data_IF_932433676193
#
_entry.id   IF_932433676193
#
_cell.length_a   1.000
_cell.length_b   1.000
_cell.length_c   1.000
_cell.angle_alpha   90.00
_cell.angle_beta   90.00
_cell.angle_gamma   90.00
#
_symmetry.space_group_name_H-M   'P 1'
#
loop_
_entity.id
_entity.type
_entity.pdbx_description
1 polymer ?
#
# COMPACT_ATOMS: atom_id res chain seq x y z
N UNK A 1 -1.37 -2.24 1.33
CA UNK A 1 -0.96 -3.03 2.61
C UNK A 1 -1.03 -5.12 2.10
N UNK A 2 0.04 -5.65 2.44
CA UNK A 2 0.30 -6.68 2.34
C UNK A 2 -0.21 -7.28 3.65
N UNK A 3 -1.16 -8.11 3.84
CA UNK A 3 -2.05 -8.83 4.56
C UNK A 3 -1.47 -9.44 5.88
N UNK A 4 -0.26 -10.29 5.29
CA UNK A 4 0.56 -11.48 5.91
C UNK A 4 1.67 -10.26 7.10
N UNK A 5 2.72 -9.80 6.24
CA UNK A 5 3.63 -8.44 7.40
C UNK A 5 2.82 -7.58 7.72
N UNK A 6 1.79 -6.94 7.30
CA UNK A 6 1.25 -5.87 7.24
C UNK A 6 1.96 -4.37 6.78
N UNK A 7 3.04 -4.99 6.20
CA UNK A 7 3.89 -3.70 5.56
C UNK A 7 2.88 -2.50 4.64
N UNK A 8 2.98 -1.90 4.64
CA UNK A 8 2.41 -1.11 4.07
C UNK A 8 2.98 0.37 3.12
N UNK A 9 2.52 0.50 1.82
CA UNK A 9 3.52 1.66 0.98
C UNK A 9 2.32 3.16 0.83
N UNK A 10 2.56 4.23 1.09
CA UNK A 10 1.85 5.05 0.80
C UNK A 10 2.03 6.20 0.04
N UNK A 11 1.33 6.31 -1.52
CA UNK A 11 1.79 6.50 -2.73
C UNK A 11 1.24 8.10 -3.01
N UNK A 12 1.45 9.12 -3.19
CA UNK A 12 0.38 9.98 -3.68
C UNK A 12 0.08 9.84 -4.68
N UNK A 13 -1.52 10.18 -4.98
CA UNK A 13 -2.20 9.98 -6.51
C UNK A 13 -3.01 11.13 -6.50
N UNK A 14 -3.30 11.47 -8.20
CA UNK A 14 -4.52 12.54 -8.51
C UNK A 14 -5.07 12.01 -8.27
N UNK A 15 -6.89 12.45 -8.17
CA UNK A 15 -8.23 12.27 -8.12
C UNK A 15 -8.24 12.12 -9.80
N UNK A 16 -7.66 12.58 -10.41
CA UNK A 16 -8.02 12.45 -12.07
C UNK A 16 -7.27 10.98 -12.63
N UNK A 17 -6.28 10.30 -11.53
CA UNK A 17 -5.93 9.11 -12.21
C UNK A 17 -6.76 8.35 -12.86
N UNK A 18 -6.18 7.24 -13.78
CA UNK A 18 -7.39 6.57 -14.51
C UNK A 18 -6.51 5.26 -13.86
N UNK A 19 -7.53 4.08 -14.10
CA UNK A 19 -7.22 2.66 -13.57
C UNK A 19 -5.79 2.42 -14.20
N UNK A 20 -5.56 2.71 -15.21
CA UNK A 20 -3.97 2.10 -16.14
C UNK A 20 -3.11 2.88 -15.44
N UNK A 21 -3.33 4.44 -15.10
CA UNK A 21 -2.45 4.89 -14.26
C UNK A 21 -1.84 4.36 -12.84
N UNK A 22 -3.14 3.73 -11.76
CA UNK A 22 -2.94 2.97 -10.73
C UNK A 22 -2.36 1.76 -11.10
N UNK A 23 -2.63 1.01 -12.05
CA UNK A 23 -1.48 0.16 -12.59
C UNK A 23 0.00 0.26 -12.59
N UNK A 24 0.14 1.23 -13.30
CA UNK A 24 1.36 1.61 -13.49
C UNK A 24 2.68 1.60 -12.41
N UNK A 25 1.65 2.53 -11.37
CA UNK A 25 2.60 3.20 -10.20
C UNK A 25 2.24 1.84 -9.28
N UNK A 26 1.35 0.91 -9.44
CA UNK A 26 1.55 -0.38 -8.60
C UNK A 26 2.81 -1.40 -9.00
N UNK A 27 2.83 -1.18 -10.39
CA UNK A 27 3.95 -2.38 -11.18
C UNK A 27 5.07 -1.49 -10.62
N UNK A 28 5.46 -0.10 -11.11
CA UNK A 28 6.79 0.24 -10.41
C UNK A 28 7.43 0.25 -8.72
N UNK A 29 5.91 0.29 -8.17
CA UNK A 29 6.21 0.52 -6.91
C UNK A 29 6.10 -0.58 -5.99
N UNK A 30 5.19 -1.34 -6.10
CA UNK A 30 4.84 -2.64 -5.37
C UNK A 30 5.63 -4.01 -6.24
N UNK A 31 5.39 -4.42 -7.08
CA UNK A 31 5.69 -5.91 -8.20
C UNK A 31 6.91 -5.40 -8.35
N UNK A 32 7.58 -4.47 -8.23
CA UNK A 32 8.88 -4.71 -8.11
C UNK A 32 9.63 -5.04 -7.39
N UNK A 33 8.83 -4.68 -6.05
CA UNK A 33 9.89 -4.92 -4.48
C UNK A 33 9.13 -6.27 -3.94
N UNK A 34 8.21 -6.70 -4.55
CA UNK A 34 7.10 -7.91 -3.79
C UNK A 34 6.55 -8.51 -4.68
N UNK A 35 6.54 -8.59 -5.81
CA UNK A 35 6.16 -9.76 -6.90
C UNK A 35 4.72 -9.28 -7.12
N UNK A 36 4.40 -9.92 -8.07
CA UNK A 36 2.90 -9.33 -8.41
C UNK A 36 1.67 -10.54 -7.36
N UNK A 37 0.91 -10.21 -6.59
CA UNK A 37 -0.23 -10.26 -5.65
C UNK A 37 -0.92 -11.45 -6.09
N UNK A 38 -1.57 -12.24 -5.64
CA UNK A 38 -2.20 -13.50 -5.52
C UNK A 38 -3.84 -13.21 -5.68
N UNK A 39 -3.91 -11.86 -4.83
CA UNK A 39 -5.12 -11.13 -4.25
C UNK A 39 -5.18 -9.84 -4.10
N UNK A 40 -5.94 -9.11 -4.63
CA UNK A 40 -6.03 -7.51 -3.98
C UNK A 40 -7.41 -7.19 -3.51
N UNK A 41 -7.43 -6.69 -2.49
CA UNK A 41 -8.82 -5.96 -1.94
C UNK A 41 -9.10 -4.93 -2.19
N UNK A 42 -9.97 -4.08 -2.76
CA UNK A 42 -9.97 -2.48 -2.80
C UNK A 42 -11.43 -2.18 -2.10
N UNK A 43 -11.63 -1.11 -1.70
CA UNK A 43 -12.63 -0.32 -1.20
C UNK A 43 -13.63 0.21 -2.28
N UNK A 44 -13.17 0.29 -3.36
CA UNK A 44 -13.32 0.76 -5.05
C UNK A 44 -14.45 0.06 -5.42
N UNK A 45 -14.26 -1.37 -5.29
CA UNK A 45 -15.34 -2.48 -5.23
C UNK A 45 -14.49 -3.26 -6.30
N UNK A 46 -15.65 -4.63 -6.83
CA UNK A 46 -14.88 -5.27 -7.78
C UNK A 46 -15.05 -4.94 -9.37
N UNK A 47 -15.27 -3.78 -10.00
CA UNK A 47 -15.38 -3.64 -10.97
C UNK A 47 -13.80 -2.94 -11.07
N UNK A 48 -13.36 -2.33 -10.27
CA UNK A 48 -12.51 -1.21 -10.51
C UNK A 48 -11.12 -2.74 -10.03
N UNK A 49 -11.34 -3.71 -9.19
CA UNK A 49 -10.24 -4.58 -8.90
C UNK A 49 -10.48 -5.33 -10.39
N UNK A 50 -11.10 -6.07 -11.23
CA UNK A 50 -10.99 -6.29 -12.54
C UNK A 50 -11.09 -5.58 -13.13
N UNK A 51 -10.68 -4.12 -13.18
CA UNK A 51 -10.32 -3.57 -14.72
C UNK A 51 -8.32 -2.93 -13.73
N UNK A 52 -8.79 -2.87 -13.04
CA UNK A 52 -6.93 -2.82 -12.41
C UNK A 52 -6.07 -4.15 -12.46
N UNK A 53 -6.93 -5.37 -12.20
CA UNK A 53 -6.38 -6.17 -12.64
C UNK A 53 -5.63 -6.76 -14.46
N UNK A 54 -6.76 -6.11 -14.59
CA UNK A 54 -6.51 -6.53 -16.69
C UNK A 54 -5.64 -4.99 -16.84
N UNK A 55 -5.56 -4.21 -16.45
CA UNK A 55 -4.19 -2.92 -16.91
C UNK A 55 -2.95 -3.14 -16.27
N UNK A 56 -2.78 -3.95 -15.10
CA UNK A 56 -1.47 -4.44 -14.26
C UNK A 56 -0.82 -5.56 -15.28
N UNK A 57 -2.25 -6.46 -15.79
CA UNK A 57 -1.53 -7.70 -16.35
C UNK A 57 -1.17 -7.46 -18.04
N UNK A 58 -1.67 -5.82 -18.52
CA UNK A 58 -1.43 -5.11 -19.83
C UNK A 58 0.28 -4.38 -19.96
N UNK A 59 0.36 -4.21 -18.39
CA UNK A 59 1.08 -2.95 -18.43
C UNK A 59 2.98 -4.01 -18.01
N UNK A 60 2.43 -5.47 -17.79
CA UNK A 60 3.50 -6.74 -17.46
C UNK A 60 3.36 -6.92 -18.56
N UNK A 61 2.75 -6.84 -20.25
CA UNK A 61 3.02 -7.62 -21.19
C UNK A 61 2.58 -9.04 -21.14
N UNK A 62 2.03 -9.24 -20.27
CA UNK A 62 0.90 -11.15 -19.93
C UNK A 62 -0.16 -10.81 -20.22
N UNK A 63 -0.62 -11.75 -21.11
CA UNK A 63 -1.65 -12.58 -21.51
C UNK A 63 -2.65 -12.99 -20.65
N UNK A 64 -3.91 -12.10 -20.26
CA UNK A 64 -4.43 -12.57 -19.34
C UNK A 64 -4.90 -13.65 -19.43
N UNK A 65 -5.39 -14.60 -18.82
CA UNK A 65 -6.35 -15.57 -17.97
C UNK A 65 -7.41 -15.06 -17.22
N UNK A 66 -8.63 -15.29 -17.66
CA UNK A 66 -9.76 -14.54 -16.88
C UNK A 66 -9.63 -15.65 -15.05
N UNK A 67 -8.80 -15.60 -14.11
CA UNK A 67 -9.55 -15.82 -12.78
C UNK A 67 -9.68 -14.68 -11.89
N UNK A 68 -10.40 -14.21 -11.86
CA UNK A 68 -10.25 -12.53 -10.86
C UNK A 68 -11.14 -13.41 -9.73
N UNK A 69 -10.20 -13.85 -8.45
CA UNK A 69 -10.65 -14.18 -7.35
C UNK A 69 -10.84 -12.54 -6.57
N UNK A 70 -12.07 -11.93 -6.95
CA UNK A 70 -12.61 -10.73 -5.69
C UNK A 70 -13.25 -11.29 -4.77
N UNK A 71 -12.85 -11.02 -3.44
CA UNK A 71 -13.78 -11.12 -2.39
C UNK A 71 -14.20 -9.38 -1.72
N UNK A 72 -15.86 -9.10 -1.72
CA UNK A 72 -16.58 -8.06 -1.40
C UNK A 72 -16.05 -8.11 0.19
N UNK A 73 -15.38 -8.66 1.05
CA UNK A 73 -15.09 -8.47 2.23
C UNK A 73 -13.71 -7.16 2.23
N UNK A 74 -14.37 -6.05 3.07
CA UNK A 74 -14.19 -4.86 3.41
C UNK A 74 -13.03 -5.03 4.53
N UNK A 75 -11.80 -5.14 4.38
CA UNK A 75 -10.35 -5.54 5.44
C UNK A 75 -10.69 -4.22 6.44
N UNK A 76 -11.29 -4.21 7.29
CA UNK A 76 -11.13 -2.98 8.30
C UNK A 76 -9.83 -2.84 8.94
N UNK A 77 -8.54 -3.64 8.07
CA UNK A 77 -7.06 -3.28 8.60
C UNK A 77 -6.93 -2.02 7.82
N UNK A 78 -7.52 -1.91 6.30
CA UNK A 78 -7.51 -0.86 5.44
C UNK A 78 -7.97 0.43 5.63
N UNK A 79 -8.96 0.47 6.41
CA UNK A 79 -9.46 1.70 7.29
C UNK A 79 -8.72 1.94 8.28
N UNK A 80 -8.18 1.14 9.14
CA UNK A 80 -7.26 1.56 9.96
C UNK A 80 -6.32 2.19 9.82
N UNK A 81 -5.75 1.95 8.94
CA UNK A 81 -3.80 2.10 7.96
C UNK A 81 -4.28 3.49 7.84
N UNK A 82 -5.76 3.75 6.39
CA UNK A 82 -5.89 5.14 6.52
C UNK A 82 -6.54 6.30 7.57
N UNK A 83 -6.66 5.20 8.65
CA UNK A 83 -6.96 6.51 9.81
C UNK A 83 -5.56 6.89 10.20
N UNK A 84 -4.70 6.02 10.67
CA UNK A 84 -3.07 6.19 10.83
C UNK A 84 -2.42 7.25 10.05
N UNK A 85 -2.67 6.96 8.84
CA UNK A 85 -1.88 7.71 7.98
C UNK A 85 -2.31 9.35 7.92
N UNK A 86 -3.84 9.43 8.05
CA UNK A 86 -4.30 10.56 7.91
C UNK A 86 -3.86 11.27 9.31
N UNK A 87 -3.56 10.84 10.64
CA UNK A 87 -3.38 11.70 11.55
C UNK A 87 -1.60 11.38 11.41
N UNK A 88 -1.09 10.92 11.00
CA UNK A 88 0.46 11.43 10.79
C UNK A 88 0.55 12.50 9.45
N UNK A 89 0.01 12.49 8.26
CA UNK A 89 -0.18 13.95 7.77
C UNK A 89 -0.61 15.05 8.11
N UNK A 90 -1.60 15.46 8.88
CA UNK A 90 -2.17 16.00 9.73
C UNK A 90 -1.16 16.36 10.32
N UNK A 91 -0.22 15.60 11.15
CA UNK A 91 0.72 16.31 12.02
C UNK A 91 2.22 16.92 11.45
N UNK A 92 2.24 16.02 10.59
CA UNK A 92 2.83 16.45 9.17
C UNK A 92 2.52 18.34 9.02
N UNK A 93 1.57 18.37 8.73
CA UNK A 93 1.17 19.55 7.67
C UNK A 93 1.44 20.84 8.52
N UNK A 94 1.33 20.35 9.74
CA UNK A 94 1.81 21.58 11.22
C UNK A 94 2.47 22.12 11.34
N UNK A 95 3.45 20.90 10.80
CA UNK A 95 4.69 21.25 10.54
C UNK A 95 5.80 22.04 9.54
N UNK A 96 5.14 21.39 8.23
CA UNK A 96 5.82 21.37 6.96
C UNK A 96 5.21 22.02 6.04
N UNK A 97 4.02 22.79 6.53
CA UNK A 97 3.52 23.86 5.62
C UNK A 97 2.63 23.42 4.37
N UNK A 98 1.77 22.42 4.29
CA UNK A 98 1.18 21.66 3.35
C UNK A 98 1.90 21.08 2.24
N UNK A 99 3.44 20.42 2.67
CA UNK A 99 4.00 19.41 1.89
C UNK A 99 3.55 18.46 2.42
N UNK A 100 2.16 17.79 2.55
CA UNK A 100 2.37 16.35 2.84
C UNK A 100 2.48 15.47 1.96
N UNK A 101 3.07 15.63 0.17
CA UNK A 101 3.25 14.65 -0.46
C UNK A 101 4.94 14.00 0.24
N UNK A 102 5.46 14.74 0.66
CA UNK A 102 7.19 14.45 1.21
C UNK A 102 6.92 13.82 2.35
N UNK A 103 5.57 14.02 3.17
CA UNK A 103 5.86 13.33 4.66
C UNK A 103 5.65 11.79 4.60
N UNK A 104 5.43 11.67 3.00
CA UNK A 104 4.55 10.42 2.64
C UNK A 104 5.76 9.22 3.21
N UNK A 105 6.99 9.10 2.44
CA UNK A 105 8.02 8.53 2.77
C UNK A 105 8.16 8.41 4.50
N UNK A 106 8.02 9.38 4.98
CA UNK A 106 8.52 9.13 6.23
C UNK A 106 6.70 8.61 7.41
N UNK A 107 5.86 8.65 7.13
CA UNK A 107 4.89 8.46 7.33
C UNK A 107 4.75 7.32 7.23
N UNK A 108 5.37 6.20 5.77
CA UNK A 108 5.21 5.35 5.57
C UNK A 108 6.71 4.23 6.43
N UNK A 109 7.75 5.17 6.99
CA UNK A 109 8.68 4.12 7.09
C UNK A 109 8.36 4.36 9.12
N UNK A 110 7.83 5.13 9.59
CA UNK A 110 6.99 4.76 10.97
C UNK A 110 5.95 4.45 11.05
N UNK A 111 4.95 4.24 10.05
CA UNK A 111 4.41 2.86 10.06
C UNK A 111 4.82 1.61 9.94
N UNK A 112 5.56 1.29 9.13
CA UNK A 112 6.47 -0.25 8.56
C UNK A 112 6.90 -0.54 10.06
N UNK A 113 7.53 0.27 11.18
CA UNK A 113 8.35 0.43 12.07
C UNK A 113 7.88 0.06 13.62
N UNK A 114 6.73 0.34 13.19
CA UNK A 114 5.84 0.42 14.49
C UNK A 114 5.37 -1.22 14.84
N UNK A 115 5.03 -1.29 15.85
CA UNK A 115 4.59 -2.68 16.28
C UNK A 115 3.70 -2.71 16.10
N UNK A 116 2.63 -4.37 15.65
CA UNK A 116 1.54 -4.40 15.49
C UNK A 116 1.30 -5.57 16.07
N UNK A 117 -0.21 -5.67 16.72
CA UNK A 117 -0.42 -6.72 18.16
C UNK A 117 -0.56 -7.79 17.54
N UNK A 118 -1.19 -7.46 16.04
CA UNK A 118 -1.74 -8.96 15.45
C UNK A 118 -0.54 -9.52 14.82
N UNK A 119 0.53 -9.45 14.45
CA UNK A 119 1.73 -10.10 14.29
C UNK A 119 2.76 -10.04 15.14
N UNK A 120 2.67 -9.09 16.13
CA UNK A 120 3.64 -9.53 17.41
C UNK A 120 5.16 -8.76 17.06
N UNK A 121 5.36 -8.01 15.87
CA UNK A 121 6.25 -7.25 15.46
C UNK A 121 6.16 -5.96 14.95
N UNK A 122 6.84 -5.34 14.59
CA UNK A 122 6.80 -4.08 13.28
C UNK A 122 6.48 -4.75 11.79
N UNK A 123 6.01 -4.37 10.52
CA UNK A 123 5.89 -5.25 9.15
C UNK A 123 6.91 -5.03 9.14
N UNK A 124 8.05 -3.98 9.27
CA UNK A 124 9.09 -4.59 8.48
C UNK A 124 10.20 -5.70 9.12
N UNK A 125 10.05 -6.17 10.52
CA UNK A 125 10.73 -7.09 10.92
C UNK A 125 9.56 -8.33 10.54
N UNK A 126 8.66 -8.50 9.97
CA UNK A 126 7.90 -9.54 9.28
C UNK A 126 8.54 -9.63 8.08
N UNK A 127 8.62 -8.52 7.59
CA UNK A 127 9.08 -8.46 6.16
C UNK A 127 10.05 -9.19 5.56
N UNK A 128 11.59 -8.58 6.50
CA UNK A 128 12.91 -8.52 6.44
C UNK A 128 13.38 -9.40 7.55
N UNK A 129 12.95 -10.00 8.67
CA UNK A 129 13.44 -11.12 9.60
C UNK A 129 14.17 -9.95 10.80
N UNK A 130 14.49 -8.82 10.52
CA UNK A 130 15.23 -8.45 11.55
C UNK A 130 14.44 -6.94 12.09
N UNK A 131 15.32 -6.57 12.89
CA UNK A 131 14.69 -5.03 12.95
C UNK A 131 15.66 -3.79 12.16
N UNK A 132 14.57 -3.10 12.06
CA UNK A 132 15.12 -1.73 11.52
C UNK A 132 16.14 -1.24 11.96
N UNK A 133 17.04 -0.49 11.50
CA UNK A 133 18.45 0.23 12.19
C UNK A 133 17.67 1.69 12.06
N UNK A 134 17.20 2.46 12.83
CA UNK A 134 17.28 3.78 13.37
C UNK A 134 18.35 4.95 13.50
N UNK A 135 18.54 6.21 13.15
CA UNK A 135 19.56 7.12 13.71
C UNK A 135 19.60 7.23 14.79
N UNK A 136 18.94 6.78 16.04
CA UNK A 136 19.15 6.90 17.23
C UNK A 136 19.47 5.76 18.06
N UNK A 137 19.90 4.40 16.71
CA UNK A 137 20.39 3.38 17.94
C UNK A 137 21.87 3.15 17.50
#
# INVERSE_FOLDING_TARGET
>A
MDRLTKSAHFLPVKTTYLVKQYAELYLTRIVCLHGVPKKIVSDHGPQFVAHFWRSLHEAMGIVLTYSTAYHPQTDGQAERVNQILEDMLRACALIYEKKWVTCLPFAEFSYNNSYQASIKMSPFEALYGRRCRTPIN
#
